data_IF_497157648726
#
_entry.id   IF_497157648726
#
_cell.length_a   1.000
_cell.length_b   1.000
_cell.length_c   1.000
_cell.angle_alpha   90.00
_cell.angle_beta   90.00
_cell.angle_gamma   90.00
#
_symmetry.space_group_name_H-M   'P 1'
#
loop_
_entity.id
_entity.type
_entity.pdbx_description
1 polymer ?
#
# COMPACT_ATOMS: atom_id res chain seq x y z
N UNK A 1 29.58 6.00 10.40
CA UNK A 1 29.02 7.10 10.70
C UNK A 1 28.28 6.97 9.38
N UNK A 2 27.28 7.05 9.18
CA UNK A 2 26.22 7.00 8.17
C UNK A 2 25.92 8.41 7.42
N UNK A 3 26.39 8.42 6.39
CA UNK A 3 26.69 9.66 5.91
C UNK A 3 25.71 10.29 5.28
N UNK A 4 25.49 11.75 5.76
CA UNK A 4 24.20 12.53 5.54
C UNK A 4 23.65 12.22 4.05
N UNK A 5 23.74 11.94 2.85
CA UNK A 5 23.53 11.17 2.06
C UNK A 5 22.58 10.34 1.84
N UNK A 6 22.73 9.45 2.73
CA UNK A 6 22.29 8.12 2.70
C UNK A 6 20.89 8.00 4.10
N UNK A 7 20.63 9.18 4.74
CA UNK A 7 19.80 9.46 5.94
C UNK A 7 18.53 9.90 4.54
N UNK A 8 18.88 11.25 3.87
CA UNK A 8 18.20 11.92 2.78
C UNK A 8 17.24 10.93 1.87
N UNK A 9 18.03 9.77 1.38
CA UNK A 9 17.57 8.88 0.62
C UNK A 9 16.47 7.72 1.21
N UNK A 10 16.72 7.52 2.21
CA UNK A 10 15.62 7.22 3.51
C UNK A 10 14.66 7.59 3.10
N UNK A 11 14.79 9.83 3.86
CA UNK A 11 13.47 10.37 3.69
C UNK A 11 12.43 10.48 2.72
N UNK A 12 13.09 10.25 1.53
CA UNK A 12 12.38 10.48 -0.01
C UNK A 12 11.72 9.11 0.29
N UNK A 13 11.13 8.11 1.24
CA UNK A 13 10.59 7.07 1.40
C UNK A 13 9.39 7.48 2.08
N UNK A 14 7.97 7.42 1.24
CA UNK A 14 7.11 8.45 1.54
C UNK A 14 6.04 7.44 2.48
N UNK A 15 6.30 8.24 4.01
CA UNK A 15 5.33 7.37 5.42
C UNK A 15 3.92 7.90 4.77
N UNK A 16 2.99 6.89 4.94
CA UNK A 16 2.03 7.07 4.85
C UNK A 16 1.54 8.10 6.12
N UNK A 17 0.68 9.12 5.79
CA UNK A 17 -0.33 9.55 6.76
C UNK A 17 -1.13 8.48 7.97
N UNK A 18 -0.69 8.99 9.26
CA UNK A 18 -1.33 8.34 10.47
C UNK A 18 -1.09 6.56 10.38
N UNK A 19 0.10 6.36 9.66
CA UNK A 19 0.59 4.63 10.19
C UNK A 19 0.31 4.60 11.07
N UNK A 20 0.93 5.08 12.12
CA UNK A 20 0.92 4.14 13.49
C UNK A 20 -0.57 4.09 14.22
N UNK A 21 -1.79 4.76 14.20
CA UNK A 21 -2.87 4.75 14.16
C UNK A 21 -3.28 4.09 13.37
N UNK A 22 -3.43 3.70 12.24
CA UNK A 22 -3.87 2.49 11.43
C UNK A 22 -3.72 1.55 11.82
N UNK A 23 -2.11 1.39 11.94
CA UNK A 23 -1.88 -0.21 12.31
C UNK A 23 -2.44 -0.58 14.19
N UNK A 24 -2.22 0.40 14.86
CA UNK A 24 -2.66 0.67 16.28
C UNK A 24 -4.57 0.17 15.91
N UNK A 25 -5.47 0.22 15.07
CA UNK A 25 -6.45 0.60 15.15
C UNK A 25 -7.16 -0.95 14.08
N UNK A 26 -6.29 -1.03 12.98
CA UNK A 26 -6.33 -2.19 12.47
C UNK A 26 -6.16 -3.44 13.01
N UNK A 27 -4.82 -3.64 13.74
CA UNK A 27 -4.30 -4.42 14.53
C UNK A 27 -4.00 -5.79 14.32
N UNK A 28 -2.50 -5.90 12.77
CA UNK A 28 -3.03 -6.50 11.91
C UNK A 28 -2.50 -8.23 12.36
N UNK A 29 -2.80 -9.14 12.45
CA UNK A 29 -2.40 -10.77 12.82
C UNK A 29 -1.93 -11.39 11.31
N UNK A 30 -1.52 -12.90 11.78
CA UNK A 30 -1.52 -13.73 11.02
C UNK A 30 -2.68 -14.42 10.88
N UNK A 31 -2.34 -14.62 9.39
CA UNK A 31 -3.54 -16.04 8.97
C UNK A 31 -5.00 -14.84 8.46
N UNK A 32 -4.51 -13.84 9.05
CA UNK A 32 -5.77 -12.64 8.43
C UNK A 32 -5.48 -12.28 6.81
N UNK A 33 -6.58 -11.58 6.62
CA UNK A 33 -6.66 -11.14 5.02
C UNK A 33 -7.17 -9.70 5.13
N UNK A 34 -6.26 -8.71 4.96
CA UNK A 34 -6.66 -7.58 4.53
C UNK A 34 -6.57 -6.65 3.40
N UNK A 35 -7.35 -5.02 2.91
CA UNK A 35 -7.15 -4.69 1.77
C UNK A 35 -6.78 -3.28 1.58
N UNK A 36 -6.40 -3.27 1.14
CA UNK A 36 -5.69 -1.85 0.96
C UNK A 36 -6.53 -1.45 -0.73
N UNK A 37 -7.67 -0.20 -0.44
CA UNK A 37 -7.95 0.20 -1.41
C UNK A 37 -7.17 1.48 -2.51
N UNK A 38 -6.75 1.63 -2.04
CA UNK A 38 -5.69 3.13 -2.25
C UNK A 38 -4.26 2.78 -2.39
N UNK A 39 -3.71 1.71 -2.98
CA UNK A 39 -2.55 1.36 -2.88
C UNK A 39 -1.30 2.37 -2.61
N UNK A 40 -1.45 2.92 -3.59
CA UNK A 40 -0.32 4.24 -4.25
C UNK A 40 0.59 3.40 -3.89
N UNK A 41 2.05 3.68 -3.64
CA UNK A 41 3.27 2.72 -3.61
C UNK A 41 3.63 1.81 -2.86
N UNK A 42 2.46 1.50 -2.01
CA UNK A 42 2.21 0.06 -1.63
C UNK A 42 2.95 0.35 -0.04
N UNK A 43 3.20 1.57 0.82
CA UNK A 43 3.43 1.79 2.32
C UNK A 43 2.83 1.06 2.91
N UNK A 44 1.41 1.69 2.90
CA UNK A 44 0.96 1.02 3.79
C UNK A 44 0.28 -0.48 3.77
N UNK A 45 0.02 -1.15 2.60
CA UNK A 45 0.39 -2.63 2.34
C UNK A 45 1.42 -2.99 3.05
N UNK A 46 2.33 -2.72 2.79
CA UNK A 46 4.17 -3.10 3.49
C UNK A 46 3.80 -3.23 4.76
N UNK A 47 3.44 -2.19 5.66
CA UNK A 47 3.47 -2.15 7.02
C UNK A 47 2.87 -3.28 7.25
N UNK A 48 1.36 -2.80 7.10
CA UNK A 48 0.13 -4.73 7.35
C UNK A 48 0.86 -5.87 6.94
N UNK A 49 1.77 -6.37 6.05
CA UNK A 49 2.20 -7.45 5.93
C UNK A 49 3.48 -7.77 6.54
N UNK A 50 4.65 -6.62 7.21
CA UNK A 50 5.40 -7.05 8.53
C UNK A 50 4.15 -6.64 9.53
N UNK A 51 3.75 -6.38 9.92
CA UNK A 51 2.46 -6.30 10.92
C UNK A 51 1.85 -7.70 11.40
N UNK A 52 1.48 -8.32 10.32
CA UNK A 52 0.68 -9.52 10.24
C UNK A 52 1.54 -10.81 10.11
N UNK A 53 2.63 -10.42 10.03
CA UNK A 53 3.41 -11.92 10.07
C UNK A 53 3.02 -13.13 10.80
N UNK A 54 3.56 -14.12 10.65
CA UNK A 54 4.08 -14.54 9.09
C UNK A 54 3.12 -14.91 7.70
N UNK A 55 1.94 -15.21 8.11
CA UNK A 55 0.96 -15.51 7.29
C UNK A 55 -0.46 -14.77 6.97
N UNK A 56 -0.32 -13.65 7.52
CA UNK A 56 -1.53 -12.37 6.81
C UNK A 56 -1.34 -12.59 5.65
N UNK A 57 -2.51 -11.79 4.68
CA UNK A 57 -2.19 -11.57 3.55
C UNK A 57 -2.68 -10.11 3.29
N UNK A 58 -2.30 -9.28 2.03
CA UNK A 58 -3.03 -8.16 1.83
C UNK A 58 -2.72 -7.97 0.09
N UNK A 59 -3.93 -7.60 -0.14
CA UNK A 59 -4.85 -7.12 -1.27
C UNK A 59 -4.66 -6.03 -1.71
N UNK A 60 -3.54 -5.58 -2.34
CA UNK A 60 -3.61 -3.97 -2.65
C UNK A 60 -3.93 -3.29 -4.23
N UNK A 61 -4.76 -2.78 -3.78
CA UNK A 61 -5.68 -2.00 -5.22
C UNK A 61 -5.11 -0.88 -5.00
N UNK A 62 -5.17 -0.46 -7.00
CA UNK A 62 -5.08 1.25 -7.08
C UNK A 62 -5.47 1.18 -8.85
N UNK A 63 -5.77 1.76 -8.95
CA UNK A 63 -6.51 2.41 -10.57
C UNK A 63 -5.06 2.92 -11.01
N UNK A 64 -4.18 3.64 -10.87
CA UNK A 64 -2.89 4.09 -11.38
C UNK A 64 -1.57 2.94 -11.57
N UNK A 65 -1.61 2.61 -13.35
CA UNK A 65 -0.90 1.65 -13.91
C UNK A 65 0.64 1.93 -13.20
N UNK A 66 1.05 3.21 -12.90
CA UNK A 66 2.44 3.67 -12.08
C UNK A 66 2.70 3.42 -10.79
N UNK A 67 1.32 3.52 -10.02
CA UNK A 67 1.61 2.77 -8.54
C UNK A 67 1.78 1.34 -8.27
N UNK A 68 1.19 0.62 -9.22
CA UNK A 68 1.30 -0.76 -9.37
C UNK A 68 2.57 -1.11 -9.96
N UNK A 69 3.04 -0.74 -10.82
CA UNK A 69 4.42 -0.67 -10.88
C UNK A 69 6.13 -0.63 -9.94
N UNK A 70 5.44 0.31 -9.07
CA UNK A 70 6.47 1.02 -7.82
C UNK A 70 5.95 -0.08 -6.77
N UNK A 71 4.71 -0.82 -6.41
CA UNK A 71 4.30 -1.43 -5.84
C UNK A 71 5.45 -3.08 -5.86
N UNK A 72 6.16 -3.04 -7.16
CA UNK A 72 6.87 -4.48 -7.42
C UNK A 72 7.95 -4.25 -6.49
N UNK A 73 8.67 -3.10 -6.04
CA UNK A 73 10.22 -3.26 -5.49
C UNK A 73 9.81 -2.98 -4.14
N UNK A 74 8.55 -2.77 -3.78
CA UNK A 74 7.89 -2.76 -2.25
C UNK A 74 7.69 -4.24 -1.47
N UNK A 75 7.02 -4.95 -2.31
CA UNK A 75 5.89 -6.06 -2.29
C UNK A 75 6.16 -7.53 -2.54
N UNK A 76 6.99 -7.58 -3.54
CA UNK A 76 7.38 -8.74 -4.56
C UNK A 76 8.63 -9.63 -2.98
N UNK A 77 9.23 -8.94 -1.89
CA UNK A 77 9.95 -9.45 -0.87
C UNK A 77 8.77 -9.98 0.00
N UNK A 78 7.44 -10.09 -0.07
CA UNK A 78 6.17 -10.67 0.44
C UNK A 78 5.55 -11.79 -0.49
N UNK A 79 6.51 -12.47 -1.37
CA UNK A 79 5.34 -13.07 -2.15
C UNK A 79 4.17 -13.10 -2.10
N UNK A 80 3.78 -14.61 -2.10
CA UNK A 80 1.95 -14.69 -2.16
C UNK A 80 1.30 -14.10 -0.92
N UNK A 81 1.71 -13.64 -0.17
CA UNK A 81 1.23 -12.94 0.96
C UNK A 81 0.51 -11.15 0.15
N UNK A 82 1.23 -10.87 -0.85
CA UNK A 82 1.08 -9.58 -1.61
C UNK A 82 0.63 -9.89 -2.54
N UNK A 83 -0.92 -9.68 -3.03
CA UNK A 83 -1.99 -10.10 -4.00
C UNK A 83 -2.28 -8.16 -4.43
N UNK A 84 -1.41 -7.80 -5.64
CA UNK A 84 -2.00 -6.49 -6.30
C UNK A 84 -2.60 -6.69 -7.27
N UNK A 85 -3.53 -5.59 -7.38
CA UNK A 85 -4.39 -5.38 -8.85
C UNK A 85 -4.95 -3.97 -9.11
N UNK A 86 -4.76 -3.59 -10.42
CA UNK A 86 -5.27 -2.72 -11.24
C UNK A 86 -6.37 -2.36 -11.38
N UNK A 87 -7.05 -1.85 -10.46
CA UNK A 87 -8.28 -1.61 -10.52
C UNK A 87 -8.76 -0.45 -9.64
N UNK A 88 -9.90 0.35 -9.75
CA UNK A 88 -10.65 1.33 -9.57
C UNK A 88 -11.40 0.70 -7.67
N UNK A 89 -11.14 1.49 -6.75
CA UNK A 89 -11.53 0.76 -5.25
C UNK A 89 -13.36 0.57 -5.29
N UNK A 90 -13.99 0.97 -6.57
CA UNK A 90 -15.66 0.98 -6.53
C UNK A 90 -15.50 -0.50 -6.50
N UNK A 91 -14.79 -1.16 -7.72
CA UNK A 91 -14.94 -2.34 -7.87
C UNK A 91 -14.34 -3.90 -6.94
N UNK A 92 -13.89 -2.98 -5.18
CA UNK A 92 -13.62 -3.71 -4.22
C UNK A 92 -14.28 -5.09 -3.96
N UNK A 93 -14.91 -4.99 -4.07
CA UNK A 93 -16.14 -6.40 -4.01
C UNK A 93 -16.09 -7.55 -5.09
N UNK A 94 -16.00 -7.19 -6.05
CA UNK A 94 -15.90 -8.20 -7.17
C UNK A 94 -14.15 -9.08 -7.25
N UNK A 95 -12.75 -7.43 -7.13
CA UNK A 95 -11.68 -7.91 -7.21
C UNK A 95 -11.34 -8.73 -5.75
N UNK A 96 -11.88 -8.30 -4.47
CA UNK A 96 -11.86 -9.21 -3.30
C UNK A 96 -12.45 -10.48 -3.19
N UNK A 97 -13.38 -10.88 -3.90
CA UNK A 97 -13.87 -12.54 -3.89
C UNK A 97 -13.25 -13.17 -5.22
N UNK A 98 -12.59 -12.48 -6.20
CA UNK A 98 -12.05 -12.97 -6.99
C UNK A 98 -10.58 -13.60 -6.45
N UNK A 99 -10.10 -12.87 -5.55
CA UNK A 99 -8.52 -12.94 -5.02
C UNK A 99 -8.70 -13.86 -3.78
N UNK A 100 -9.75 -14.12 -3.50
CA UNK A 100 -9.94 -14.88 -2.11
C UNK A 100 -9.83 -13.80 -0.85
N UNK A 101 -9.99 -12.61 -1.24
CA UNK A 101 -10.34 -11.85 0.14
C UNK A 101 -11.44 -11.78 0.68
N UNK A 102 -12.84 -12.65 0.68
CA UNK A 102 -13.97 -12.30 1.46
C UNK A 102 -13.87 -13.70 2.66
N UNK A 103 -14.17 -13.85 3.81
CA UNK A 103 -14.21 -12.55 4.11
C UNK A 103 -12.79 -11.41 4.41
N UNK A 104 -13.03 -10.61 4.15
CA UNK A 104 -11.74 -9.54 5.18
C UNK A 104 -11.78 -8.99 6.63
N UNK A 105 -11.15 -9.27 6.94
CA UNK A 105 -10.62 -8.90 8.37
C UNK A 105 -10.01 -7.22 8.93
N UNK A 106 -9.89 -6.56 7.42
CA UNK A 106 -9.57 -5.82 7.75
C UNK A 106 -9.10 -4.56 6.54
N UNK A 107 -10.04 -3.30 5.98
CA UNK A 107 -10.48 -2.62 4.46
C UNK A 107 -9.56 -1.12 5.22
N UNK A 108 -8.92 -0.27 4.63
CA UNK A 108 -8.27 0.52 4.48
C UNK A 108 -8.52 1.64 2.87
N UNK A 109 -9.11 2.51 3.31
CA UNK A 109 -8.87 3.66 2.38
C UNK A 109 -8.31 5.05 2.80
N UNK A 110 -7.19 4.95 2.11
CA UNK A 110 -6.47 6.37 2.23
C UNK A 110 -6.56 7.50 0.70
N UNK A 111 -7.58 8.07 1.23
CA UNK A 111 -8.64 9.23 0.54
C UNK A 111 -7.82 10.11 0.31
N UNK A 112 -7.13 10.73 -1.25
CA UNK A 112 -6.78 11.87 -1.37
C UNK A 112 -5.55 11.53 -2.71
N UNK A 113 -4.68 12.33 -2.55
CA UNK A 113 -3.57 12.60 -4.05
C UNK A 113 -2.06 11.96 -3.02
N UNK A 114 -1.74 11.11 -3.91
CA UNK A 114 0.00 10.86 -3.11
C UNK A 114 0.83 12.06 -3.31
N UNK A 115 2.28 11.76 -2.41
CA UNK A 115 3.04 12.98 -2.57
C UNK A 115 3.96 12.76 -4.41
N UNK A 116 3.82 11.57 -4.73
CA UNK A 116 4.43 10.70 -5.75
C UNK A 116 3.13 11.65 -6.88
N UNK A 117 2.34 12.00 -6.69
CA UNK A 117 1.40 12.28 -7.90
C UNK A 117 1.59 14.23 -7.78
N UNK A 118 2.04 14.31 -6.74
CA UNK A 118 2.38 15.91 -6.79
C UNK A 118 4.13 16.51 -7.28
N UNK A 119 4.82 15.44 -6.44
CA UNK A 119 6.36 15.91 -6.86
C UNK A 119 6.62 15.60 -8.16
N UNK A 120 5.64 14.41 -8.97
CA UNK A 120 5.99 14.03 -10.19
C UNK A 120 5.12 15.31 -11.70
N UNK A 121 5.46 16.20 -12.00
CA UNK A 121 5.09 17.29 -12.95
C UNK A 121 4.10 16.26 -14.11
N UNK A 122 4.11 15.39 -14.54
CA UNK A 122 3.84 14.36 -15.80
C UNK A 122 2.40 13.77 -15.39
N UNK A 123 2.14 13.51 -14.25
CA UNK A 123 0.84 13.89 -13.16
C UNK A 123 -0.05 14.92 -13.69
N UNK A 124 0.82 15.82 -13.82
CA UNK A 124 -0.42 17.53 -13.69
C UNK A 124 -1.27 18.25 -12.57
N UNK A 125 -0.49 17.40 -11.48
CA UNK A 125 -1.51 17.39 -10.16
C UNK A 125 -0.43 19.07 -9.07
N UNK A 126 0.50 19.48 -9.77
CA UNK A 126 1.30 20.86 -9.43
C UNK A 126 0.72 21.90 -10.00
N UNK A 127 0.91 22.80 -9.37
CA UNK A 127 0.13 24.19 -9.42
C UNK A 127 1.22 25.04 -9.68
N UNK A 128 2.79 24.44 -8.98
CA UNK A 128 3.66 25.36 -8.72
C UNK A 128 4.79 25.77 -9.77
#
# INVERSE_FOLDING_TARGET
MADGHEIKAMADCHVPVLLAEVLKFMNPQAGKNYIDATGGPGNMSRAILKASCETGRVLTIDCDPRAISIQQSHLDEFGERSVRKLANFSSIESVARDEGFIPSDGIIYDLGVSSMMIDNPEYGFSIQ
#
